data_IF_337290361675
#
_entry.id   IF_337290361675
#
_cell.length_a   1.000
_cell.length_b   1.000
_cell.length_c   1.000
_cell.angle_alpha   90.00
_cell.angle_beta   90.00
_cell.angle_gamma   90.00
#
_symmetry.space_group_name_H-M   'P 1'
#
loop_
_entity.id
_entity.type
_entity.pdbx_description
1 polymer ?
#
# COMPACT_ATOMS: atom_id res chain seq x y z
N UNK A 1 -51.77 -15.46 68.03
CA UNK A 1 -53.01 -15.28 66.71
C UNK A 1 -51.87 -14.24 66.01
N UNK A 2 -51.05 -14.21 65.10
CA UNK A 2 -50.24 -13.28 64.60
C UNK A 2 -50.53 -12.45 63.58
N UNK A 3 -50.04 -11.47 63.34
CA UNK A 3 -50.28 -10.18 62.40
C UNK A 3 -48.35 -10.32 61.82
N UNK A 4 -48.48 -10.47 60.61
CA UNK A 4 -47.23 -10.32 59.71
C UNK A 4 -47.07 -8.72 59.59
N UNK A 5 -45.51 -8.49 59.68
CA UNK A 5 -44.62 -7.42 59.13
C UNK A 5 -45.33 -7.98 57.53
N UNK A 6 -45.35 -7.42 56.79
CA UNK A 6 -45.70 -7.63 55.31
C UNK A 6 -44.82 -5.96 54.59
N UNK A 7 -43.48 -6.50 54.57
CA UNK A 7 -42.63 -5.51 53.86
C UNK A 7 -43.22 -5.71 52.30
N UNK A 8 -43.19 -3.95 52.34
CA UNK A 8 -44.13 -3.43 51.02
C UNK A 8 -42.87 -3.49 50.22
N UNK A 9 -42.42 -4.12 49.13
CA UNK A 9 -41.09 -4.39 48.31
C UNK A 9 -41.82 -3.15 47.64
N UNK A 10 -40.27 -1.94 47.87
CA UNK A 10 -40.10 -1.15 46.97
C UNK A 10 -39.62 -1.67 45.56
N UNK A 11 -40.62 -1.70 44.13
CA UNK A 11 -40.33 -1.85 43.26
C UNK A 11 -39.88 -0.84 42.10
N UNK A 12 -38.89 0.07 41.90
CA UNK A 12 -38.16 0.66 40.96
C UNK A 12 -38.77 0.49 40.59
N UNK A 13 -39.40 0.37 39.76
CA UNK A 13 -39.95 0.12 37.97
C UNK A 13 -38.73 1.26 37.08
N UNK A 14 -37.80 0.60 36.84
CA UNK A 14 -36.72 1.05 36.21
C UNK A 14 -37.61 2.00 35.36
N UNK A 15 -37.40 3.01 34.77
CA UNK A 15 -38.50 3.60 33.91
C UNK A 15 -38.02 3.14 32.53
N UNK A 16 -38.61 2.42 31.83
CA UNK A 16 -38.60 2.01 30.49
C UNK A 16 -38.26 3.05 29.52
N UNK A 17 -37.19 3.46 29.62
CA UNK A 17 -36.43 4.14 28.40
C UNK A 17 -36.03 2.46 27.68
N UNK A 18 -36.96 2.45 27.04
CA UNK A 18 -36.38 1.72 25.23
C UNK A 18 -35.57 2.86 24.65
N UNK A 19 -34.20 2.26 25.10
CA UNK A 19 -33.55 2.75 24.66
C UNK A 19 -33.69 1.47 23.11
N UNK A 20 -34.84 2.44 22.61
CA UNK A 20 -34.60 1.97 20.77
C UNK A 20 -32.86 2.45 20.21
N UNK A 21 -32.28 1.16 19.94
CA UNK A 21 -31.31 0.49 19.52
C UNK A 21 -30.99 1.51 18.51
N UNK A 22 -30.81 2.69 18.56
CA UNK A 22 -29.65 3.43 17.42
C UNK A 22 -28.53 2.91 17.80
N UNK A 23 -28.05 1.30 17.13
CA UNK A 23 -27.33 1.43 16.55
C UNK A 23 -26.93 2.97 15.95
N UNK A 24 -25.99 3.51 16.43
CA UNK A 24 -25.48 4.80 15.50
C UNK A 24 -24.65 4.17 14.30
N UNK A 25 -25.58 3.66 12.84
CA UNK A 25 -24.69 3.41 11.62
C UNK A 25 -23.28 4.06 11.71
N UNK A 26 -21.93 3.05 12.02
CA UNK A 26 -21.02 4.10 12.32
C UNK A 26 -20.04 3.42 10.83
N UNK A 27 -19.73 4.85 10.17
CA UNK A 27 -19.09 4.21 8.94
C UNK A 27 -17.85 3.22 9.31
N UNK A 28 -17.31 2.48 8.22
CA UNK A 28 -16.18 1.98 8.65
C UNK A 28 -15.69 1.86 7.17
N UNK A 29 -14.56 1.87 7.23
CA UNK A 29 -13.40 1.94 5.95
C UNK A 29 -13.50 0.18 5.71
N UNK A 30 -14.19 -0.49 4.58
CA UNK A 30 -14.33 -1.87 4.65
C UNK A 30 -13.16 -2.30 4.04
N UNK A 31 -12.71 -2.15 2.65
CA UNK A 31 -11.50 -1.94 1.91
C UNK A 31 -10.41 -1.14 1.86
N UNK A 32 -9.44 -1.54 1.30
CA UNK A 32 -8.04 -0.03 0.66
C UNK A 32 -7.86 -1.01 -0.26
N UNK A 33 -8.22 -1.01 -1.71
CA UNK A 33 -7.64 -1.65 -2.84
C UNK A 33 -6.75 -0.90 -3.33
N UNK A 34 -6.10 0.76 -2.77
CA UNK A 34 -4.76 0.87 -3.88
C UNK A 34 -4.91 2.15 -2.82
N UNK A 35 -3.44 2.81 -2.45
CA UNK A 35 -2.39 2.14 -2.66
C UNK A 35 -2.19 0.81 -1.67
N UNK A 36 -1.52 -0.41 -2.15
CA UNK A 36 -1.02 -1.54 -1.44
C UNK A 36 0.25 -1.80 -0.80
N UNK A 37 0.87 -2.31 0.18
CA UNK A 37 1.98 -2.17 0.51
C UNK A 37 2.98 -3.12 -0.17
N UNK A 38 3.41 -2.07 -1.38
CA UNK A 38 4.71 -2.84 -1.74
C UNK A 38 5.31 -1.97 -2.45
N UNK A 39 6.26 -1.72 -3.43
CA UNK A 39 6.93 -0.65 -4.62
C UNK A 39 6.59 -0.60 -5.47
N UNK A 40 6.44 0.71 -5.99
CA UNK A 40 6.08 1.39 -7.01
C UNK A 40 6.81 2.13 -8.10
N UNK A 41 6.57 1.31 -9.48
CA UNK A 41 7.88 2.08 -10.14
C UNK A 41 7.29 3.28 -11.20
N UNK A 42 6.22 4.03 -10.37
CA UNK A 42 5.64 5.18 -11.04
C UNK A 42 5.46 6.21 -9.89
N UNK A 43 5.61 7.46 -10.09
CA UNK A 43 5.14 8.75 -9.07
C UNK A 43 3.04 8.77 -9.13
N UNK A 44 2.90 7.93 -10.31
CA UNK A 44 1.38 7.75 -10.38
C UNK A 44 0.65 7.04 -9.44
N UNK A 45 -0.27 7.40 -8.23
CA UNK A 45 -0.24 6.38 -7.03
C UNK A 45 -1.59 6.91 -7.05
N UNK A 46 -2.64 5.70 -7.00
CA UNK A 46 -4.18 5.25 -7.04
C UNK A 46 -4.28 5.11 -5.91
N UNK A 47 -4.74 5.99 -5.34
CA UNK A 47 -5.74 6.13 -3.64
C UNK A 47 -7.73 5.92 -3.78
N UNK A 48 -7.66 4.37 -3.00
CA UNK A 48 -8.85 3.93 -3.36
C UNK A 48 -9.58 2.89 -1.72
N UNK A 49 -10.48 3.33 -1.18
CA UNK A 49 -10.96 2.74 -0.43
C UNK A 49 -12.66 2.59 -0.61
N UNK A 50 -12.97 1.62 0.13
CA UNK A 50 -14.57 1.48 -0.33
C UNK A 50 -15.25 0.94 1.67
N UNK A 51 -16.45 1.77 1.98
CA UNK A 51 -16.60 2.00 2.83
C UNK A 51 -17.86 1.10 3.28
N UNK A 52 -18.25 0.42 4.07
CA UNK A 52 -19.42 -0.20 4.72
C UNK A 52 -20.80 0.10 3.93
N UNK A 53 -20.94 1.37 4.14
CA UNK A 53 -22.25 2.47 3.60
C UNK A 53 -21.85 3.75 3.08
N UNK A 54 -22.86 4.09 2.57
CA UNK A 54 -22.69 5.64 2.32
C UNK A 54 -21.96 6.75 3.18
N UNK A 55 -20.78 7.15 2.51
CA UNK A 55 -20.25 8.35 3.51
C UNK A 55 -20.16 10.02 2.52
N UNK A 56 -20.50 10.40 3.46
CA UNK A 56 -20.42 12.38 2.90
C UNK A 56 -19.01 12.76 2.85
N UNK A 57 -18.17 12.37 3.67
CA UNK A 57 -16.99 12.57 3.16
C UNK A 57 -15.92 11.24 3.32
N UNK A 58 -14.88 11.18 2.41
CA UNK A 58 -13.32 10.52 2.38
C UNK A 58 -12.23 11.34 1.89
N UNK A 59 -11.67 11.11 3.00
CA UNK A 59 -10.27 11.50 2.41
C UNK A 59 -8.86 10.62 3.05
N UNK A 60 -7.32 11.16 2.51
CA UNK A 60 -6.56 10.46 2.53
C UNK A 60 -5.19 11.27 3.32
N UNK A 61 -4.73 11.09 4.10
CA UNK A 61 -3.88 12.05 4.43
C UNK A 61 -2.12 11.13 4.64
N UNK A 62 -1.17 11.71 3.40
CA UNK A 62 0.11 11.14 3.04
C UNK A 62 0.78 11.92 3.90
N UNK A 63 2.06 11.38 4.68
CA UNK A 63 3.26 11.27 5.24
C UNK A 63 2.94 12.42 6.74
N UNK A 64 1.76 12.19 7.10
CA UNK A 64 1.25 13.28 8.26
C UNK A 64 0.63 14.53 7.87
N UNK A 65 0.57 14.55 6.55
CA UNK A 65 0.15 15.93 5.83
C UNK A 65 -1.43 16.59 5.85
N UNK A 66 -1.80 17.57 5.43
CA UNK A 66 -3.38 17.52 6.02
C UNK A 66 -4.29 16.54 5.05
N UNK A 67 -5.34 15.85 4.97
CA UNK A 67 -6.18 15.24 4.46
C UNK A 67 -6.44 15.94 3.20
N UNK A 68 -6.27 15.19 1.81
CA UNK A 68 -6.94 15.32 0.58
C UNK A 68 -8.15 14.80 0.29
N UNK A 69 -9.29 15.54 0.20
CA UNK A 69 -10.81 15.06 -0.37
C UNK A 69 -10.50 14.05 -1.28
N UNK A 70 -11.29 12.94 -1.12
CA UNK A 70 -11.28 11.79 -2.17
C UNK A 70 -12.87 11.91 -3.10
N UNK A 71 -12.52 12.07 -4.67
CA UNK A 71 -13.79 11.60 -5.50
C UNK A 71 -14.61 10.40 -5.22
N UNK A 72 -15.35 10.63 -5.69
CA UNK A 72 -16.63 8.95 -5.53
C UNK A 72 -16.90 8.70 -6.91
N UNK A 73 -16.52 7.17 -7.11
CA UNK A 73 -17.13 6.41 -8.27
C UNK A 73 -18.61 5.67 -8.01
N UNK A 74 -18.85 5.97 -6.96
CA UNK A 74 -20.24 4.74 -6.81
C UNK A 74 -20.32 5.65 -4.72
N UNK A 75 -21.50 5.26 -4.13
CA UNK A 75 -22.18 5.55 -2.55
C UNK A 75 -20.97 5.09 -2.18
N UNK A 76 -20.30 4.01 -2.24
CA UNK A 76 -19.40 3.55 -1.37
C UNK A 76 -17.93 3.05 -1.67
N UNK A 77 -17.39 3.93 -2.95
CA UNK A 77 -16.02 3.57 -3.40
C UNK A 77 -15.65 5.18 -3.74
N UNK A 78 -14.32 4.98 -2.68
CA UNK A 78 -13.63 7.14 -2.77
C UNK A 78 -12.52 7.14 -3.31
N UNK A 79 -11.93 7.67 -4.22
CA UNK A 79 -10.73 7.74 -4.92
C UNK A 79 -9.75 8.94 -5.00
N UNK A 80 -8.79 8.91 -4.95
CA UNK A 80 -7.93 9.70 -5.61
C UNK A 80 -6.98 9.67 -6.65
N UNK A 81 -6.15 10.35 -7.41
CA UNK A 81 -5.07 9.91 -8.53
C UNK A 81 -4.53 11.48 -8.02
N UNK A 82 -2.88 10.78 -7.48
CA UNK A 82 -1.62 11.53 -7.33
C UNK A 82 -1.00 11.64 -7.98
N UNK A 83 -0.88 12.24 -9.17
CA UNK A 83 0.34 11.71 -10.67
C UNK A 83 1.98 12.77 -9.55
N UNK A 84 1.84 12.80 -8.62
CA UNK A 84 3.28 13.73 -8.03
C UNK A 84 3.48 13.06 -6.86
N UNK A 85 3.45 11.81 -6.70
CA UNK A 85 4.17 11.26 -5.33
C UNK A 85 5.43 10.99 -5.20
N UNK A 86 6.47 11.56 -4.15
CA UNK A 86 7.96 11.92 -4.47
C UNK A 86 8.97 10.28 -4.64
N UNK A 87 10.11 10.09 -4.89
CA UNK A 87 10.82 9.00 -4.90
C UNK A 87 10.94 8.96 -3.09
N UNK A 88 10.75 7.43 -2.49
CA UNK A 88 11.60 6.71 -1.31
C UNK A 88 10.04 6.13 -0.60
N UNK A 89 9.79 6.35 0.88
CA UNK A 89 9.21 5.79 1.82
C UNK A 89 7.76 6.53 1.93
N UNK A 90 6.71 6.29 2.14
CA UNK A 90 5.11 7.07 2.32
C UNK A 90 4.66 6.31 3.53
N UNK A 91 4.00 6.90 3.95
CA UNK A 91 2.74 6.31 4.73
C UNK A 91 1.28 6.71 4.52
N UNK A 92 0.32 6.40 4.30
CA UNK A 92 -0.93 6.59 4.03
C UNK A 92 -1.83 6.38 5.19
N UNK A 93 -2.63 7.48 5.45
CA UNK A 93 -3.96 6.84 6.19
C UNK A 93 -5.30 7.46 5.93
N UNK A 94 -6.33 6.51 5.45
CA UNK A 94 -7.55 6.86 5.00
C UNK A 94 -8.70 7.63 6.30
N UNK A 95 -9.75 8.18 5.87
CA UNK A 95 -10.35 9.20 7.16
C UNK A 95 -11.42 9.27 5.93
N UNK A 96 -12.50 9.13 6.67
CA UNK A 96 -14.40 8.91 5.87
C UNK A 96 -15.25 9.20 6.94
N UNK A 97 -16.28 9.72 6.64
CA UNK A 97 -17.33 10.38 7.49
C UNK A 97 -18.61 10.20 6.81
N UNK A 98 -19.64 9.91 8.11
CA UNK A 98 -20.72 9.83 7.33
C UNK A 98 -21.83 11.04 7.99
N UNK A 99 -23.20 10.96 7.43
CA UNK A 99 -24.14 12.54 7.80
C UNK A 99 -24.77 12.16 9.15
N UNK A 100 -24.03 11.40 9.98
CA UNK A 100 -24.33 11.48 11.42
C UNK A 100 -23.50 12.28 12.09
N UNK A 101 -21.93 12.46 11.23
CA UNK A 101 -20.78 12.96 12.03
C UNK A 101 -19.83 11.75 12.49
N UNK A 102 -20.30 10.58 12.43
CA UNK A 102 -19.27 9.59 12.56
C UNK A 102 -17.82 9.47 12.12
N UNK A 103 -16.60 9.71 12.61
CA UNK A 103 -15.55 9.43 11.76
C UNK A 103 -14.80 8.21 12.09
N UNK A 104 -14.15 7.43 10.69
CA UNK A 104 -13.15 6.39 10.77
C UNK A 104 -11.73 6.81 10.34
N UNK A 105 -11.31 5.86 10.75
CA UNK A 105 -9.84 5.77 10.36
C UNK A 105 -9.36 4.61 9.83
N UNK A 106 -8.16 4.18 8.54
CA UNK A 106 -8.32 2.89 8.49
C UNK A 106 -6.77 2.81 8.95
N UNK A 107 -6.06 1.74 9.25
CA UNK A 107 -4.74 1.46 9.80
C UNK A 107 -4.00 2.18 8.95
N UNK A 108 -2.89 2.60 9.35
CA UNK A 108 -1.74 3.47 8.30
C UNK A 108 -1.26 2.06 8.01
N UNK A 109 -0.95 1.96 6.74
CA UNK A 109 -0.69 1.28 5.29
C UNK A 109 0.75 2.31 4.68
N UNK A 110 2.08 1.69 4.83
CA UNK A 110 3.38 2.10 3.92
C UNK A 110 3.46 1.36 2.28
N UNK A 111 3.85 2.50 1.41
CA UNK A 111 4.42 1.48 0.53
C UNK A 111 5.78 2.88 0.00
N UNK A 112 6.27 2.68 -1.53
CA UNK A 112 7.39 3.07 -1.52
C UNK A 112 7.70 3.44 -2.91
N UNK A 113 8.11 4.00 -3.22
CA UNK A 113 8.01 4.68 -5.16
C UNK A 113 9.86 4.51 -4.83
N UNK A 114 9.83 4.04 -5.98
CA UNK A 114 11.22 3.61 -6.55
C UNK A 114 11.14 4.21 -8.38
N UNK A 115 11.69 5.18 -8.78
CA UNK A 115 11.74 5.57 -10.02
C UNK A 115 13.64 5.50 -10.05
N UNK A 116 14.30 5.34 -9.38
CA UNK A 116 15.22 5.34 -9.70
C UNK A 116 16.41 4.05 -10.52
N UNK A 117 16.62 4.11 -11.41
CA UNK A 117 17.17 2.92 -12.09
C UNK A 117 18.14 2.54 -11.63
N UNK A 118 18.49 1.12 -11.50
CA UNK A 118 19.77 0.34 -11.30
C UNK A 118 20.76 0.96 -12.17
N UNK A 119 21.86 0.93 -11.16
CA UNK A 119 23.44 1.64 -11.20
C UNK A 119 24.16 -0.01 -11.78
N UNK A 120 24.40 -0.54 -13.03
CA UNK A 120 25.46 -1.71 -13.60
C UNK A 120 26.88 -0.59 -13.36
N UNK A 121 27.82 -2.00 -12.82
CA UNK A 121 28.79 -1.93 -12.91
C UNK A 121 29.37 -2.86 -13.55
N UNK A 122 30.22 -3.04 -14.16
CA UNK A 122 31.30 -3.98 -14.73
C UNK A 122 32.21 -4.11 -14.84
N UNK A 123 32.31 -5.81 -13.77
CA UNK A 123 33.57 -6.02 -13.21
C UNK A 123 34.83 -6.23 -14.02
N UNK A 124 33.80 -7.45 -15.30
CA UNK A 124 34.34 -8.18 -15.86
C UNK A 124 33.64 -8.60 -17.27
N UNK A 125 34.27 -8.09 -18.33
CA UNK A 125 35.40 -8.16 -18.33
C UNK A 125 35.86 -6.56 -18.65
N UNK A 126 37.55 -6.76 -18.21
CA UNK A 126 38.37 -5.42 -18.12
C UNK A 126 38.14 -5.13 -19.55
N UNK A 127 38.75 -3.35 -19.90
CA UNK A 127 39.58 -2.79 -21.04
C UNK A 127 40.79 -3.67 -21.47
N UNK A 128 41.09 -4.98 -21.50
CA UNK A 128 42.66 -5.20 -21.87
C UNK A 128 42.51 -6.30 -23.21
N UNK A 129 43.45 -6.43 -23.61
CA UNK A 129 43.63 -7.77 -24.25
C UNK A 129 43.71 -8.97 -23.95
N UNK A 130 42.24 -10.12 -24.53
CA UNK A 130 42.60 -11.54 -24.12
C UNK A 130 43.36 -11.67 -25.09
N UNK A 131 43.88 -13.13 -24.69
CA UNK A 131 44.16 -14.26 -25.77
C UNK A 131 43.30 -15.44 -26.43
N UNK A 132 43.24 -15.47 -27.36
CA UNK A 132 42.65 -16.29 -28.48
C UNK A 132 42.52 -17.15 -27.52
N UNK A 133 41.03 -17.79 -27.60
CA UNK A 133 40.76 -19.15 -26.99
C UNK A 133 40.70 -19.09 -25.58
N UNK A 134 40.92 -17.91 -24.94
CA UNK A 134 40.88 -17.77 -23.80
C UNK A 134 39.78 -17.66 -22.99
N UNK A 135 38.46 -18.06 -21.63
CA UNK A 135 37.60 -17.76 -21.47
C UNK A 135 37.20 -16.47 -20.66
N UNK A 136 36.20 -15.83 -20.83
CA UNK A 136 36.27 -14.70 -20.29
C UNK A 136 34.89 -14.76 -19.54
N UNK A 137 35.41 -14.74 -18.23
CA UNK A 137 34.46 -14.19 -17.24
C UNK A 137 33.49 -13.16 -17.25
N UNK A 138 31.80 -12.90 -17.12
CA UNK A 138 31.44 -12.06 -17.32
C UNK A 138 30.74 -11.86 -16.10
N UNK A 139 31.12 -10.90 -15.08
CA UNK A 139 30.51 -10.42 -13.83
C UNK A 139 30.30 -8.98 -13.78
N UNK A 140 28.98 -8.52 -13.38
CA UNK A 140 28.53 -7.51 -13.00
C UNK A 140 28.07 -7.60 -11.90
N UNK A 141 27.84 -6.09 -11.15
CA UNK A 141 27.05 -5.66 -9.97
C UNK A 141 25.73 -4.79 -10.65
N UNK A 142 24.67 -4.94 -10.14
CA UNK A 142 23.91 -3.86 -9.54
C UNK A 142 23.49 -3.30 -8.10
N UNK A 143 23.16 -2.00 -8.36
CA UNK A 143 23.21 -1.28 -6.76
C UNK A 143 21.67 -1.86 -6.43
N UNK A 144 20.81 -2.65 -6.55
CA UNK A 144 19.54 -2.60 -6.54
C UNK A 144 19.05 -4.52 -7.26
N UNK A 145 18.08 -4.89 -6.74
CA UNK A 145 17.51 -6.48 -7.29
C UNK A 145 17.00 -5.95 -9.22
N UNK A 146 17.51 -6.91 -9.87
CA UNK A 146 16.84 -6.71 -11.14
C UNK A 146 16.31 -8.09 -11.33
N UNK A 147 15.14 -8.19 -12.25
CA UNK A 147 14.40 -9.31 -12.83
C UNK A 147 14.65 -9.93 -13.81
N UNK A 148 16.20 -9.52 -14.42
CA UNK A 148 17.16 -9.72 -15.69
C UNK A 148 18.07 -8.90 -16.01
N UNK A 149 18.93 -9.86 -16.51
CA UNK A 149 20.56 -9.05 -16.86
C UNK A 149 20.62 -10.22 -17.92
N UNK A 150 21.34 -9.56 -19.50
CA UNK A 150 22.01 -10.56 -20.24
C UNK A 150 23.41 -10.02 -21.26
N UNK A 151 23.68 -10.01 -21.68
CA UNK A 151 25.19 -10.16 -22.72
C UNK A 151 24.85 -10.38 -23.91
N UNK A 152 25.31 -9.19 -24.93
CA UNK A 152 25.64 -9.08 -26.36
C UNK A 152 26.67 -9.52 -26.33
N UNK A 153 27.44 -10.18 -27.23
CA UNK A 153 28.83 -10.34 -27.39
C UNK A 153 28.89 -10.16 -28.95
N UNK A 154 29.84 -9.68 -29.87
CA UNK A 154 29.86 -8.88 -31.26
C UNK A 154 28.55 -8.70 -32.42
N UNK A 155 27.44 -8.29 -31.69
CA UNK A 155 26.16 -7.91 -32.06
C UNK A 155 25.01 -9.10 -32.13
N UNK A 156 25.43 -10.35 -31.25
CA UNK A 156 24.55 -11.47 -31.30
C UNK A 156 23.46 -11.20 -30.51
N UNK A 157 22.33 -12.45 -30.63
CA UNK A 157 21.04 -11.86 -29.60
C UNK A 157 22.03 -11.97 -28.23
N UNK A 158 21.26 -11.45 -27.53
CA UNK A 158 21.55 -11.39 -25.87
C UNK A 158 21.59 -12.76 -25.32
N UNK A 159 22.60 -13.36 -24.37
CA UNK A 159 22.45 -14.09 -23.75
C UNK A 159 22.07 -13.91 -22.13
N UNK A 160 21.16 -14.56 -21.66
CA UNK A 160 21.25 -14.44 -20.05
C UNK A 160 21.91 -15.08 -19.38
N UNK A 161 22.49 -13.39 -18.68
CA UNK A 161 23.81 -13.85 -17.51
C UNK A 161 23.08 -14.71 -16.50
N UNK A 162 23.78 -16.41 -16.17
CA UNK A 162 23.30 -17.29 -14.92
C UNK A 162 24.62 -16.99 -13.97
N UNK A 163 24.53 -16.94 -12.74
CA UNK A 163 25.88 -17.04 -11.86
C UNK A 163 26.92 -18.14 -12.49
N UNK A 164 26.47 -18.43 -13.21
CA UNK A 164 27.69 -19.54 -14.13
C UNK A 164 28.65 -18.96 -15.85
N UNK A 165 29.96 -18.59 -15.29
CA UNK A 165 30.51 -18.54 -16.45
C UNK A 165 30.54 -18.49 -17.66
N UNK A 166 30.13 -17.61 -18.56
CA UNK A 166 29.85 -17.95 -19.84
C UNK A 166 30.79 -18.23 -20.69
N UNK A 167 30.75 -19.55 -21.37
CA UNK A 167 31.30 -19.51 -22.32
C UNK A 167 31.54 -19.13 -23.79
N UNK A 168 32.43 -18.00 -24.30
CA UNK A 168 32.35 -18.03 -25.75
C UNK A 168 34.05 -18.13 -25.95
N UNK A 169 33.77 -19.28 -27.02
CA UNK A 169 34.49 -19.84 -27.66
C UNK A 169 34.92 -18.26 -29.11
N UNK A 170 36.18 -17.42 -28.50
CA UNK A 170 36.72 -16.78 -29.64
C UNK A 170 37.66 -17.51 -30.53
#
# INVERSE_FOLDING_TARGET
MGERLHLKRLIVLCSWILFLGFVFASIEIASIDSPTNTTYNSSDVWFNVTTNETADWCGYSIDGFENISMSNDSTTTYYFENSSVPEGSHNVTFSCNDSAGGMNFSETLYFTIDLTAPEITIESPLNITYKAYEYIDFNITSSEEINWCGVSVFGTDNITMTNDSLLIGL
#
